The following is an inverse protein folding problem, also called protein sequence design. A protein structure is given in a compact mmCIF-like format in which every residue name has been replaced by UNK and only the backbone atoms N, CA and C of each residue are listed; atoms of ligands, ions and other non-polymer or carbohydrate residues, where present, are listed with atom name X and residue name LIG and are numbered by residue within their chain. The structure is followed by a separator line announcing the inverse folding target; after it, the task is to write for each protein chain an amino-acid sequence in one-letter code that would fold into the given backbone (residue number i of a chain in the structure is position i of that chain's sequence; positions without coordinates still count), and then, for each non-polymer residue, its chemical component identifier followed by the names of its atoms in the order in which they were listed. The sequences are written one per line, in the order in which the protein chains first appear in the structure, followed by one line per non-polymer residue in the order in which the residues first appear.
data_IF_562426652595
#
_entry.id   IF_562426652595
#
_cell.length_a   1.000
_cell.length_b   1.000
_cell.length_c   1.000
_cell.angle_alpha   90.00
_cell.angle_beta   90.00
_cell.angle_gamma   90.00
#
_symmetry.space_group_name_H-M   'P 1'
#
loop_
_entity.id
_entity.type
_entity.pdbx_description
1 polymer ?
#
# COMPACT_ATOMS: atom_id res chain seq x y z
N UNK A 1 0.60 -38.60 27.68
CA UNK A 1 0.24 -37.54 27.01
C UNK A 1 -0.65 -38.22 26.01
N UNK A 2 -2.25 -37.49 26.34
CA UNK A 2 -3.19 -37.87 25.61
C UNK A 2 -3.44 -36.70 24.62
N UNK A 3 -3.46 -37.20 22.97
CA UNK A 3 -3.37 -36.42 21.92
C UNK A 3 -5.29 -36.25 22.04
N UNK A 4 -5.87 -34.95 22.19
CA UNK A 4 -7.21 -34.96 22.22
C UNK A 4 -7.73 -34.77 20.48
N UNK A 5 -8.28 -35.98 19.89
CA UNK A 5 -9.11 -36.01 19.03
C UNK A 5 -9.58 -34.41 18.14
N UNK A 6 -8.84 -33.43 16.92
CA UNK A 6 -9.44 -32.23 16.61
C UNK A 6 -11.38 -32.63 16.23
N UNK A 7 -12.21 -31.91 16.41
CA UNK A 7 -13.30 -31.81 16.25
C UNK A 7 -13.60 -31.72 14.62
N UNK A 8 -14.31 -32.75 13.68
CA UNK A 8 -14.42 -33.04 12.67
C UNK A 8 -15.25 -31.99 12.18
N UNK A 9 -14.75 -31.16 11.40
CA UNK A 9 -15.88 -30.38 10.08
C UNK A 9 -16.88 -30.66 9.85
N UNK A 10 -18.03 -29.67 10.19
CA UNK A 10 -19.44 -30.22 10.03
C UNK A 10 -19.58 -29.90 8.58
N UNK A 11 -19.89 -30.89 7.46
CA UNK A 11 -20.01 -30.56 5.83
C UNK A 11 -21.17 -29.49 5.53
N UNK A 12 -22.13 -29.58 6.29
CA UNK A 12 -23.20 -28.13 5.88
C UNK A 12 -22.49 -26.84 6.48
N UNK A 13 -21.84 -26.82 7.41
CA UNK A 13 -21.07 -25.56 7.56
C UNK A 13 -20.33 -25.06 6.43
N UNK A 14 -19.41 -26.32 5.89
CA UNK A 14 -18.95 -25.31 4.55
C UNK A 14 -19.41 -25.40 3.56
N UNK A 15 -20.32 -26.21 2.78
CA UNK A 15 -21.29 -25.73 1.92
C UNK A 15 -22.23 -24.69 2.10
N UNK A 16 -22.11 -23.95 3.52
CA UNK A 16 -22.96 -22.57 3.91
C UNK A 16 -22.10 -21.43 3.55
N UNK A 17 -20.98 -22.02 3.74
CA UNK A 17 -19.43 -20.95 3.54
C UNK A 17 -19.53 -21.07 2.15
N UNK A 18 -19.26 -21.74 1.23
CA UNK A 18 -19.38 -21.41 0.14
C UNK A 18 -20.20 -21.11 -0.54
N UNK A 19 -21.91 -21.48 -0.58
CA UNK A 19 -23.20 -20.29 -0.73
C UNK A 19 -22.70 -19.08 -0.55
N UNK A 20 -22.18 -18.68 0.53
CA UNK A 20 -22.54 -17.02 0.81
C UNK A 20 -21.11 -16.92 -0.10
N UNK A 21 -20.43 -16.66 -0.63
CA UNK A 21 -19.67 -16.85 -1.81
C UNK A 21 -19.72 -16.70 -3.19
N UNK A 22 -21.10 -16.77 -3.39
CA UNK A 22 -21.68 -16.78 -4.66
C UNK A 22 -22.46 -15.77 -4.91
N UNK A 23 -22.98 -15.60 -3.46
CA UNK A 23 -23.97 -14.44 -3.32
C UNK A 23 -23.75 -12.79 -4.10
N UNK A 24 -23.91 -12.02 -4.66
CA UNK A 24 -23.11 -11.07 -5.37
C UNK A 24 -23.97 -10.22 -4.38
N UNK A 25 -23.35 -9.25 -3.66
CA UNK A 25 -23.34 -8.37 -2.37
C UNK A 25 -24.35 -7.19 -3.46
N UNK A 26 -25.61 -7.23 -2.58
CA UNK A 26 -26.38 -5.95 -3.42
C UNK A 26 -26.05 -4.91 -3.37
N UNK A 27 -25.99 -4.36 -4.47
CA UNK A 27 -25.33 -2.73 -4.90
C UNK A 27 -25.77 -1.76 -3.61
N UNK A 28 -25.42 -1.28 -2.80
CA UNK A 28 -26.42 -0.53 -2.00
C UNK A 28 -26.20 0.82 -2.64
N UNK A 29 -27.52 1.23 -2.54
CA UNK A 29 -28.30 2.70 -2.93
C UNK A 29 -27.17 4.04 -2.74
N UNK A 30 -26.76 5.17 -3.85
CA UNK A 30 -26.06 5.68 -3.39
C UNK A 30 -26.08 6.40 -2.31
N UNK A 31 -25.16 6.32 -1.68
CA UNK A 31 -25.42 7.33 -0.34
C UNK A 31 -24.48 8.62 -0.52
N UNK A 32 -25.52 9.86 -0.69
CA UNK A 32 -25.02 11.12 -1.17
C UNK A 32 -23.97 11.49 0.16
N UNK A 33 -22.92 11.89 -0.07
CA UNK A 33 -21.96 12.04 1.09
C UNK A 33 -21.99 13.39 1.30
N UNK A 34 -22.30 13.59 2.47
CA UNK A 34 -22.36 14.72 3.38
C UNK A 34 -21.27 16.21 2.84
N UNK A 35 -21.32 17.18 2.51
CA UNK A 35 -19.90 18.23 2.32
C UNK A 35 -19.03 18.06 3.23
N UNK A 36 -17.94 17.76 3.01
CA UNK A 36 -16.62 17.79 3.84
C UNK A 36 -16.59 19.41 4.32
N UNK A 37 -16.23 18.68 6.24
CA UNK A 37 -16.24 20.11 6.90
C UNK A 37 -15.00 20.90 7.10
N UNK A 38 -15.35 22.04 7.03
CA UNK A 38 -13.59 23.13 6.83
C UNK A 38 -12.72 22.84 7.63
N UNK A 39 -11.52 22.16 7.46
CA UNK A 39 -10.00 21.91 7.63
C UNK A 39 -9.72 22.67 8.69
N UNK A 40 -9.32 22.88 10.03
CA UNK A 40 -9.31 23.65 11.05
C UNK A 40 -7.95 22.97 10.89
N UNK A 41 -7.20 24.45 10.66
CA UNK A 41 -5.67 24.26 10.79
C UNK A 41 -5.47 24.21 11.84
N UNK A 42 -4.29 23.36 12.57
CA UNK A 42 -3.93 23.32 13.91
C UNK A 42 -2.86 24.14 13.30
N UNK A 43 -2.99 24.98 15.16
CA UNK A 43 -1.40 25.82 14.86
C UNK A 43 0.13 24.81 15.04
N UNK A 44 0.59 25.95 14.41
CA UNK A 44 2.35 25.07 14.25
C UNK A 44 2.51 24.42 15.68
N UNK A 45 3.02 23.29 15.51
CA UNK A 45 3.62 22.31 16.21
C UNK A 45 4.94 22.23 16.36
N UNK A 46 5.82 22.27 17.14
CA UNK A 46 7.21 22.18 17.09
C UNK A 46 7.46 20.57 16.75
N UNK A 47 7.98 20.30 15.53
CA UNK A 47 8.38 18.75 15.27
C UNK A 47 9.01 18.14 16.17
N UNK A 48 9.06 17.44 17.28
CA UNK A 48 9.79 16.56 17.80
C UNK A 48 10.71 15.60 17.25
N UNK A 49 11.84 15.74 17.92
CA UNK A 49 13.44 14.44 17.35
C UNK A 49 12.88 13.19 16.85
N UNK A 50 12.88 12.67 15.21
CA UNK A 50 12.21 11.69 14.98
C UNK A 50 10.92 12.00 14.36
N UNK A 51 10.20 13.13 14.62
CA UNK A 51 9.01 13.43 14.33
C UNK A 51 9.00 13.55 12.74
N UNK A 52 8.94 12.66 11.54
CA UNK A 52 8.53 12.58 9.98
C UNK A 52 7.99 13.78 9.57
N UNK A 53 8.80 14.70 8.83
CA UNK A 53 8.61 16.37 8.82
C UNK A 53 6.50 16.52 8.03
N UNK A 54 6.03 17.55 9.01
CA UNK A 54 4.55 17.66 8.30
C UNK A 54 4.16 17.80 6.63
N UNK A 55 5.39 18.21 6.79
CA UNK A 55 4.91 18.93 5.06
C UNK A 55 5.41 17.93 3.99
N UNK A 56 5.88 16.62 4.14
CA UNK A 56 6.10 15.13 3.47
C UNK A 56 5.21 14.15 4.02
N UNK A 57 5.15 13.64 2.37
CA UNK A 57 4.11 13.04 2.34
C UNK A 57 4.92 11.44 2.82
N UNK A 58 4.35 10.29 3.71
CA UNK A 58 5.26 9.36 4.07
C UNK A 58 4.87 8.20 2.98
N UNK A 59 3.76 8.49 1.97
CA UNK A 59 3.48 7.37 1.01
C UNK A 59 3.67 7.57 -0.71
N UNK A 60 3.57 7.22 -1.58
CA UNK A 60 4.18 7.47 -2.19
C UNK A 60 2.80 6.04 -3.72
N UNK A 61 2.38 6.41 -3.84
CA UNK A 61 1.31 6.01 -5.45
C UNK A 61 1.90 6.35 -6.08
N UNK A 62 1.92 5.72 -7.20
CA UNK A 62 2.51 5.42 -8.25
C UNK A 62 1.51 5.00 -9.49
N UNK A 63 1.46 5.99 -10.23
CA UNK A 63 0.74 5.95 -11.15
C UNK A 63 0.72 5.01 -12.65
N UNK A 64 1.47 3.83 -13.21
CA UNK A 64 2.16 3.28 -14.34
C UNK A 64 1.55 4.18 -15.54
N UNK A 65 1.99 5.38 -16.52
CA UNK A 65 1.40 5.34 -17.91
C UNK A 65 1.28 3.85 -18.60
N UNK A 66 2.76 3.35 -18.43
CA UNK A 66 2.42 1.88 -19.42
C UNK A 66 3.36 0.79 -18.83
N UNK A 67 3.37 -0.59 -19.29
CA UNK A 67 4.55 -1.29 -18.56
C UNK A 67 5.79 -1.32 -18.51
N UNK A 68 6.51 -0.82 -19.24
CA UNK A 68 8.27 -0.53 -19.39
C UNK A 68 8.82 -0.33 -18.59
N UNK A 69 8.53 0.89 -17.45
CA UNK A 69 9.39 1.29 -15.84
C UNK A 69 9.19 0.04 -15.08
N UNK A 70 7.80 -0.27 -14.81
CA UNK A 70 7.30 -1.48 -13.90
C UNK A 70 8.02 -2.85 -13.87
N UNK A 71 8.22 -2.84 -15.47
CA UNK A 71 9.01 -4.44 -15.80
C UNK A 71 10.34 -4.32 -15.70
N UNK A 72 11.05 -3.18 -16.42
CA UNK A 72 12.11 -3.05 -16.06
C UNK A 72 12.60 -2.94 -14.53
N UNK A 73 11.96 -2.41 -13.71
CA UNK A 73 12.05 -2.50 -11.76
C UNK A 73 12.03 -4.04 -11.56
N UNK A 74 11.01 -4.68 -12.10
CA UNK A 74 11.13 -6.08 -11.57
C UNK A 74 12.06 -7.13 -12.37
N UNK A 75 12.73 -6.69 -13.39
CA UNK A 75 13.80 -7.65 -13.85
C UNK A 75 14.99 -7.36 -13.02
N UNK A 76 15.11 -5.81 -12.60
CA UNK A 76 16.38 -5.30 -11.44
C UNK A 76 16.61 -5.91 -10.02
N UNK A 77 15.04 -6.05 -9.57
CA UNK A 77 14.82 -6.53 -8.29
C UNK A 77 15.26 -8.26 -8.10
N UNK A 78 14.97 -8.68 -9.70
CA UNK A 78 14.81 -10.66 -9.56
C UNK A 78 16.64 -10.53 -9.47
N UNK A 79 17.91 -9.53 -10.19
CA UNK A 79 19.30 -9.21 -10.20
C UNK A 79 19.39 -9.75 -9.11
N UNK A 80 19.18 -8.37 -8.41
CA UNK A 80 19.21 -8.38 -7.44
C UNK A 80 19.24 -8.88 -5.72
N UNK A 81 18.40 -9.93 -6.25
CA UNK A 81 17.28 -10.75 -4.97
C UNK A 81 16.92 -9.86 -3.92
N UNK A 82 16.12 -9.18 -4.32
CA UNK A 82 15.39 -7.87 -3.51
C UNK A 82 13.88 -7.59 -3.70
N UNK A 83 13.00 -7.40 -2.73
CA UNK A 83 11.25 -7.27 -3.32
C UNK A 83 11.94 -5.47 -4.24
N UNK A 84 10.40 -5.59 -5.07
CA UNK A 84 10.46 -4.54 -6.25
C UNK A 84 10.43 -2.80 -5.07
N UNK A 85 9.70 -3.47 -3.87
CA UNK A 85 10.03 -1.97 -3.27
C UNK A 85 11.14 -1.18 -2.61
N UNK A 86 12.19 -2.13 -2.09
CA UNK A 86 13.83 -1.54 -1.73
C UNK A 86 14.11 -1.50 -3.66
N UNK A 87 14.07 -2.49 -4.09
CA UNK A 87 14.72 -1.69 -5.69
C UNK A 87 14.21 -0.43 -5.72
N UNK A 88 12.96 0.11 -5.88
CA UNK A 88 12.46 0.93 -6.36
C UNK A 88 13.01 2.47 -5.28
N UNK A 89 13.13 2.57 -4.02
CA UNK A 89 13.61 3.39 -3.38
C UNK A 89 14.93 3.52 -3.63
N UNK A 90 15.47 2.41 -4.13
CA UNK A 90 17.51 2.45 -4.19
C UNK A 90 17.71 3.08 -6.04
N UNK A 91 16.58 3.22 -6.38
CA UNK A 91 16.83 3.55 -7.85
C UNK A 91 16.19 5.11 -7.46
N UNK A 92 15.32 5.24 -7.00
CA UNK A 92 15.11 6.70 -6.27
C UNK A 92 16.18 7.39 -5.89
N UNK A 93 16.32 7.24 -4.64
CA UNK A 93 18.06 7.73 -4.31
C UNK A 93 18.79 8.30 -4.84
N UNK A 94 19.32 7.19 -6.02
CA UNK A 94 19.75 7.20 -7.05
C UNK A 94 19.93 8.52 -7.94
N UNK A 95 18.65 8.47 -8.42
CA UNK A 95 18.34 9.36 -9.06
C UNK A 95 17.92 10.91 -8.63
N UNK A 96 17.40 11.00 -7.66
CA UNK A 96 18.15 12.07 -6.63
C UNK A 96 19.10 12.83 -5.84
N UNK A 97 20.23 11.80 -6.40
CA UNK A 97 21.62 12.03 -5.98
C UNK A 97 21.96 12.82 -7.52
N UNK A 98 21.84 12.40 -8.71
CA UNK A 98 22.39 13.09 -10.23
C UNK A 98 21.31 14.00 -10.44
N UNK A 99 20.10 14.21 -10.02
CA UNK A 99 19.13 15.50 -9.86
C UNK A 99 20.37 16.78 -9.51
N UNK A 100 20.51 16.22 -8.01
CA UNK A 100 21.13 16.73 -6.99
C UNK A 100 22.52 17.35 -7.66
N UNK A 101 23.09 16.87 -8.75
CA UNK A 101 24.24 16.90 -9.10
C UNK A 101 24.64 17.95 -10.02
N UNK A 102 23.37 17.56 -10.92
CA UNK A 102 22.92 18.70 -12.11
C UNK A 102 22.35 19.88 -11.82
N UNK A 103 22.12 20.48 -10.23
CA UNK A 103 21.70 21.66 -10.15
C UNK A 103 22.53 22.32 -9.35
N UNK A 104 24.08 21.31 -9.40
CA UNK A 104 24.91 22.44 -8.51
C UNK A 104 26.61 22.61 -9.68
N UNK A 105 26.20 22.64 -11.01
CA UNK A 105 26.81 22.97 -12.02
C UNK A 105 26.11 23.95 -13.34
#
# INVERSE_FOLDING_TARGET
MAIKKRPQADPAAIEAFGAAADTPPETPAPVVAPPAAPRQVAPPRTPQPGEWPADVAKTLLIRWPDATLPSELAAIAALEDRSQHKTALRALQRGLEVLRAEHRE
#
